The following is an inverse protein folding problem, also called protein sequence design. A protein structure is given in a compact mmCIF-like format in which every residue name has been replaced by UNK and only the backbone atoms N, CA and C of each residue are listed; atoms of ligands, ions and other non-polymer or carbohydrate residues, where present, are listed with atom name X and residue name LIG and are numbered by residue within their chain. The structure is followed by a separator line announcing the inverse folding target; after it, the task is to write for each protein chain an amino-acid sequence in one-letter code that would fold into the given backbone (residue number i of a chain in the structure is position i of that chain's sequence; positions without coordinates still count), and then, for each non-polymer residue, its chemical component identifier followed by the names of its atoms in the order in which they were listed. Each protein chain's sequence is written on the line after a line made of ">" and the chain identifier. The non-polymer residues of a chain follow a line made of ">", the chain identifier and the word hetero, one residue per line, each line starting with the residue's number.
data_IF_949474787904
#
_entry.id   IF_949474787904
#
_cell.length_a   1.000
_cell.length_b   1.000
_cell.length_c   1.000
_cell.angle_alpha   90.00
_cell.angle_beta   90.00
_cell.angle_gamma   90.00
#
_symmetry.space_group_name_H-M   'P 1'
#
loop_
_entity.id
_entity.type
_entity.pdbx_description
1 polymer ?
#
# COMPACT_ATOMS: atom_id res chain seq x y z
N UNK A 1 19.19 6.32 -12.29
CA UNK A 1 17.75 6.32 -11.16
C UNK A 1 18.07 6.90 -10.24
N UNK A 2 19.16 6.74 -9.69
CA UNK A 2 19.54 6.92 -8.39
C UNK A 2 19.69 8.73 -7.96
N UNK A 3 19.98 9.22 -8.97
CA UNK A 3 20.43 10.77 -9.21
C UNK A 3 18.71 11.12 -8.80
N UNK A 4 17.55 10.64 -9.27
CA UNK A 4 16.34 11.09 -9.98
C UNK A 4 15.38 10.46 -8.82
N UNK A 5 15.30 9.19 -8.45
CA UNK A 5 14.16 8.30 -7.68
C UNK A 5 15.20 8.68 -6.22
N UNK A 6 14.24 9.20 -5.47
CA UNK A 6 14.51 9.60 -4.00
C UNK A 6 14.68 8.04 -2.92
N UNK A 7 13.25 7.48 -3.42
CA UNK A 7 12.96 5.96 -2.96
C UNK A 7 11.85 5.55 -3.75
N UNK A 8 11.62 4.35 -3.48
CA UNK A 8 10.75 3.31 -4.22
C UNK A 8 9.62 2.77 -2.66
N UNK A 9 8.34 3.55 -3.05
CA UNK A 9 7.26 2.54 -2.01
C UNK A 9 6.83 1.72 -2.77
N UNK A 10 6.61 -0.20 -2.81
CA UNK A 10 5.90 -0.43 -3.13
C UNK A 10 5.03 -1.29 -2.73
N UNK A 11 3.49 -1.33 -3.11
CA UNK A 11 2.44 -2.25 -2.32
C UNK A 11 2.50 -3.51 -3.55
N UNK A 12 3.06 -4.69 -2.75
CA UNK A 12 3.81 -5.44 -3.29
C UNK A 12 4.10 -7.06 -2.64
N UNK A 13 3.91 -8.08 -2.55
CA UNK A 13 4.66 -9.16 -1.42
C UNK A 13 3.86 -8.75 -0.25
N UNK A 14 4.03 -10.51 0.50
CA UNK A 14 3.35 -11.06 1.88
C UNK A 14 4.25 -11.05 2.79
N UNK A 15 4.31 -10.61 3.83
CA UNK A 15 5.48 -10.32 4.87
C UNK A 15 4.72 -11.30 5.95
N UNK A 16 6.34 -11.75 6.65
CA UNK A 16 7.80 -12.33 6.22
C UNK A 16 7.69 -12.87 4.86
N UNK A 17 6.64 -14.01 4.30
CA UNK A 17 6.67 -14.38 3.54
C UNK A 17 5.38 -14.95 2.87
N UNK A 18 5.16 -15.23 1.88
CA UNK A 18 4.05 -15.78 1.27
C UNK A 18 3.57 -15.25 -0.06
N UNK A 19 2.57 -14.74 -0.44
CA UNK A 19 2.39 -14.87 -2.07
C UNK A 19 1.36 -13.54 -2.46
N UNK A 20 1.57 -12.79 -3.19
CA UNK A 20 1.05 -11.71 -3.57
C UNK A 20 0.81 -11.40 -4.92
N UNK A 21 -0.68 -10.63 -5.57
CA UNK A 21 -0.65 -10.49 -7.06
C UNK A 21 0.20 -9.73 -7.54
N UNK A 22 0.40 -8.49 -7.07
CA UNK A 22 1.32 -7.55 -8.22
C UNK A 22 2.46 -7.85 -8.54
N UNK A 23 3.18 -9.43 -7.26
CA UNK A 23 4.58 -9.80 -7.40
C UNK A 23 4.76 -11.21 -8.76
N UNK A 24 3.17 -11.49 -8.49
CA UNK A 24 2.74 -12.92 -9.08
C UNK A 24 2.55 -12.02 -11.32
N UNK A 25 1.86 -11.43 -10.92
CA UNK A 25 1.34 -10.67 -12.17
C UNK A 25 2.24 -10.62 -13.24
N UNK A 26 3.37 -10.54 -12.43
CA UNK A 26 4.99 -10.54 -14.10
C UNK A 26 6.26 -11.02 -12.88
N UNK A 27 6.26 -12.09 -12.25
CA UNK A 27 7.04 -12.40 -11.85
C UNK A 27 8.60 -11.86 -12.06
N UNK A 28 8.94 -12.00 -13.17
CA UNK A 28 10.15 -12.20 -13.95
C UNK A 28 10.79 -10.47 -14.17
N UNK A 29 9.92 -9.70 -14.22
CA UNK A 29 10.06 -8.59 -14.15
C UNK A 29 10.04 -7.80 -12.79
N UNK A 30 9.04 -8.54 -11.84
CA UNK A 30 9.04 -7.79 -10.40
C UNK A 30 10.62 -8.26 -9.51
N UNK A 31 10.81 -9.61 -10.30
CA UNK A 31 12.20 -9.97 -9.31
C UNK A 31 13.72 -9.46 -10.05
N UNK A 32 13.52 -8.83 -11.63
CA UNK A 32 14.51 -8.25 -12.14
C UNK A 32 14.16 -6.24 -11.21
N UNK A 33 13.34 -6.03 -11.06
CA UNK A 33 13.10 -4.55 -10.95
C UNK A 33 13.35 -4.53 -9.24
N UNK A 34 12.96 -5.12 -8.25
CA UNK A 34 13.24 -5.56 -7.03
C UNK A 34 14.98 -5.70 -6.85
N UNK A 35 15.31 -6.76 -7.15
CA UNK A 35 16.61 -7.04 -7.07
C UNK A 35 18.04 -6.32 -7.66
N UNK A 36 17.33 -5.41 -8.82
CA UNK A 36 17.99 -4.30 -9.04
C UNK A 36 17.67 -2.40 -9.06
N UNK A 37 17.21 -2.73 -8.35
CA UNK A 37 16.90 -1.36 -7.97
C UNK A 37 18.11 -0.76 -6.85
N UNK A 38 18.59 0.81 -7.15
CA UNK A 38 19.81 0.90 -6.85
C UNK A 38 19.16 2.30 -5.72
N UNK A 39 18.47 2.16 -5.52
CA UNK A 39 17.74 3.21 -4.30
C UNK A 39 16.93 1.82 -2.98
N UNK A 40 16.72 2.99 -1.69
CA UNK A 40 15.81 2.20 -0.67
C UNK A 40 14.27 2.03 -1.45
N UNK A 41 14.07 0.73 -1.21
CA UNK A 41 12.52 0.10 -1.56
C UNK A 41 12.36 -0.27 0.07
N UNK A 42 11.34 0.76 -0.35
CA UNK A 42 9.96 0.62 1.67
C UNK A 42 8.87 -0.42 0.90
N UNK A 43 8.03 -1.46 1.39
CA UNK A 43 7.61 -2.44 0.73
C UNK A 43 6.11 -1.95 2.00
N UNK A 44 4.86 -1.86 1.19
CA UNK A 44 3.34 -2.03 2.17
C UNK A 44 3.36 -3.35 1.75
N UNK A 45 3.11 -4.81 2.31
CA UNK A 45 2.32 -5.63 1.93
C UNK A 45 1.03 -6.25 2.76
N UNK A 46 0.45 -6.85 1.50
CA UNK A 46 -0.22 -7.26 1.49
C UNK A 46 -1.05 -7.58 3.03
N UNK A 47 -0.99 -8.04 3.72
CA UNK A 47 -1.15 -7.69 5.06
C UNK A 47 -1.43 -6.40 6.00
N UNK A 48 -0.99 -5.49 5.30
CA UNK A 48 -1.58 -4.52 5.91
C UNK A 48 -2.28 -4.01 5.49
N UNK A 49 -2.35 -3.78 4.12
CA UNK A 49 -3.42 -3.29 3.43
C UNK A 49 -4.85 -3.86 3.45
N UNK A 50 -5.08 -5.47 4.04
CA UNK A 50 -6.18 -6.44 3.79
C UNK A 50 -6.60 -5.61 5.21
N UNK A 51 -5.79 -5.62 6.21
CA UNK A 51 -6.99 -5.32 7.58
C UNK A 51 -7.53 -3.68 7.71
N UNK A 52 -7.19 -2.95 6.80
CA UNK A 52 -7.49 -1.55 6.77
C UNK A 52 -8.59 -1.36 5.16
N UNK A 53 -10.16 -1.34 5.71
CA UNK A 53 -11.01 -1.07 4.79
C UNK A 53 -11.18 0.02 4.91
N UNK A 54 -11.52 0.80 3.85
CA UNK A 54 -11.74 1.75 3.79
C UNK A 54 -13.11 2.17 2.28
N UNK A 55 -13.55 3.42 2.52
CA UNK A 55 -14.89 3.93 1.20
C UNK A 55 -16.45 3.75 1.63
N UNK A 56 -16.71 3.08 2.16
CA UNK A 56 -18.12 2.83 2.88
C UNK A 56 -18.35 4.46 3.47
N UNK A 57 -17.63 5.57 4.14
CA UNK A 57 -17.75 7.01 4.36
C UNK A 57 -17.86 7.60 3.00
N UNK A 58 -16.57 7.10 2.59
CA UNK A 58 -16.50 8.04 1.29
C UNK A 58 -17.97 7.87 0.47
N UNK A 59 -18.34 6.72 0.32
CA UNK A 59 -19.73 6.79 -0.56
C UNK A 59 -21.01 7.12 0.06
N UNK A 60 -21.11 7.62 1.00
CA UNK A 60 -21.98 7.62 1.74
C UNK A 60 -21.70 9.45 1.66
N UNK A 61 -20.75 10.41 1.22
CA UNK A 61 -20.59 12.01 1.36
C UNK A 61 -21.73 12.36 0.55
N UNK A 62 -22.26 13.48 1.00
CA UNK A 62 -22.91 14.31 0.44
C UNK A 62 -22.31 15.60 -0.59
N UNK A 63 -21.93 14.90 -1.49
CA UNK A 63 -21.11 15.53 -2.59
C UNK A 63 -21.65 14.47 -3.71
N UNK A 64 -21.84 15.82 -5.43
CA UNK A 64 -21.90 14.88 -6.56
C UNK A 64 -20.61 15.22 -7.18
N UNK A 65 -20.61 14.53 -8.15
CA UNK A 65 -19.29 14.75 -9.54
C UNK A 65 -17.97 14.83 -8.42
N UNK A 66 -18.31 13.72 -7.77
CA UNK A 66 -16.83 13.52 -7.04
C UNK A 66 -15.68 12.11 -7.37
N UNK A 67 -15.06 12.56 -8.52
CA UNK A 67 -14.31 10.79 -8.75
C UNK A 67 -13.96 10.05 -7.95
N UNK A 68 -13.52 10.26 -7.06
CA UNK A 68 -13.39 9.64 -5.58
C UNK A 68 -14.42 8.80 -5.04
N UNK A 69 -14.95 9.35 -5.04
CA UNK A 69 -16.43 8.61 -4.56
C UNK A 69 -17.15 7.85 -5.27
N UNK A 70 -17.11 8.64 -6.63
CA UNK A 70 -17.90 7.40 -7.70
C UNK A 70 -17.35 6.41 -8.17
N UNK A 71 -15.73 6.71 -8.53
CA UNK A 71 -15.29 4.97 -8.68
C UNK A 71 -15.71 3.90 -7.17
N UNK A 72 -15.32 4.57 -6.60
CA UNK A 72 -16.19 3.37 -4.75
C UNK A 72 -17.42 3.26 -4.84
N UNK A 73 -18.33 4.11 -5.37
CA UNK A 73 -19.28 3.72 -5.28
C UNK A 73 -19.70 2.88 -6.18
N UNK A 74 -19.47 2.68 -7.31
CA UNK A 74 -19.26 1.54 -8.65
C UNK A 74 -19.01 0.68 -8.15
N UNK A 75 -17.41 0.24 -7.54
CA UNK A 75 -16.94 -0.87 -7.85
C UNK A 75 -17.17 -1.50 -6.73
N UNK A 76 -17.38 -1.10 -5.01
CA UNK A 76 -17.86 -1.70 -4.28
C UNK A 76 -19.12 -2.98 -3.79
N UNK A 77 -19.78 -2.33 -4.70
CA UNK A 77 -20.89 -3.50 -4.87
C UNK A 77 -20.62 -4.65 -5.69
N UNK A 78 -19.49 -4.71 -6.26
CA UNK A 78 -19.19 -5.65 -7.50
C UNK A 78 -18.77 -6.50 -6.88
N UNK A 79 -18.13 -6.52 -5.65
CA UNK A 79 -17.82 -7.73 -5.17
C UNK A 79 -18.11 -7.70 -3.57
N UNK A 80 -18.55 -8.97 -3.28
CA UNK A 80 -19.01 -9.52 -1.46
C UNK A 80 -17.53 -9.29 -1.30
N UNK A 81 -16.68 -9.46 -1.40
CA UNK A 81 -14.99 -8.84 -0.01
C UNK A 81 -15.15 -7.56 0.04
N UNK A 82 -15.65 -6.55 -0.70
CA UNK A 82 -15.64 -5.15 -0.53
C UNK A 82 -17.25 -5.02 0.46
N UNK A 83 -17.89 -5.87 0.68
CA UNK A 83 -19.16 -5.33 1.16
C UNK A 83 -18.67 -4.77 2.81
N UNK A 84 -17.49 -4.52 3.67
CA UNK A 84 -17.02 -4.19 4.65
C UNK A 84 -16.26 -3.10 4.02
N UNK A 85 -16.61 -2.38 3.20
CA UNK A 85 -15.09 -1.51 2.48
C UNK A 85 -13.73 -2.41 2.13
N UNK A 86 -13.27 -1.63 1.14
CA UNK A 86 -12.54 -1.93 -0.02
C UNK A 86 -10.97 -2.30 1.07
N UNK A 87 -10.32 -3.23 1.02
CA UNK A 87 -9.01 -2.85 1.39
C UNK A 87 -8.30 -2.58 0.94
N UNK A 88 -7.17 -1.53 1.60
CA UNK A 88 -6.54 -0.11 1.10
C UNK A 88 -4.70 -0.43 1.00
N UNK A 89 -4.73 -1.60 0.08
CA UNK A 89 -3.56 -1.97 -0.55
C UNK A 89 -2.39 -0.60 -0.72
N UNK A 90 -3.62 -0.45 -1.87
CA UNK A 90 -2.29 1.12 -2.50
C UNK A 90 -2.33 2.30 -1.85
N UNK A 91 -3.46 2.52 -0.94
CA UNK A 91 -3.66 3.71 0.13
C UNK A 91 -3.03 3.54 0.99
N UNK A 92 -2.41 2.71 1.18
CA UNK A 92 -1.03 2.18 2.56
C UNK A 92 0.06 3.06 2.03
N UNK A 93 0.69 2.58 0.83
CA UNK A 93 1.69 2.51 0.12
C UNK A 93 1.80 3.83 -0.55
N UNK A 94 0.75 4.72 -0.83
CA UNK A 94 0.66 6.39 -1.19
C UNK A 94 0.93 7.00 0.17
N UNK A 95 0.44 6.26 1.47
CA UNK A 95 0.68 7.15 2.24
C UNK A 95 2.18 7.11 2.89
N UNK A 96 2.39 6.38 2.83
CA UNK A 96 3.86 6.15 2.88
C UNK A 96 5.03 6.64 2.13
N UNK A 97 4.25 7.02 0.65
CA UNK A 97 4.99 7.89 -0.19
C UNK A 97 5.12 9.29 -0.16
N UNK A 98 3.65 9.72 0.60
CA UNK A 98 3.75 11.35 0.71
C UNK A 98 3.94 11.71 1.96
N UNK A 99 3.61 11.16 2.54
CA UNK A 99 3.53 11.54 4.03
C UNK A 99 4.38 11.05 5.41
N UNK A 100 5.38 9.82 4.48
CA UNK A 100 6.52 9.06 5.23
C UNK A 100 5.75 7.64 6.25
N UNK A 101 6.63 7.25 7.13
CA UNK A 101 5.81 5.67 7.24
C UNK A 101 6.05 6.11 8.76
N UNK A 102 6.65 6.66 9.46
CA UNK A 102 6.97 6.41 10.84
C UNK A 102 6.33 7.73 11.91
N UNK A 103 5.36 7.99 11.38
CA UNK A 103 4.19 8.22 12.55
C UNK A 103 2.83 6.85 12.21
N UNK A 104 2.82 6.19 11.53
CA UNK A 104 1.76 5.14 11.06
C UNK A 104 2.47 3.72 11.15
N UNK A 105 3.78 3.30 10.46
CA UNK A 105 4.22 1.77 10.45
C UNK A 105 5.90 2.09 11.69
N UNK A 106 5.83 1.03 11.83
CA UNK A 106 7.66 0.58 12.02
C UNK A 106 8.07 0.03 10.99
N UNK A 107 9.26 -0.20 10.91
CA UNK A 107 10.06 -0.41 9.78
C UNK A 107 11.00 -2.02 9.88
N UNK A 108 10.55 -3.29 9.04
CA UNK A 108 12.01 -3.99 9.47
C UNK A 108 12.53 -4.00 8.50
N UNK A 109 13.97 -4.22 8.59
CA UNK A 109 15.05 -4.27 8.00
C UNK A 109 15.71 -5.25 6.89
N UNK A 110 15.99 -5.65 5.55
CA UNK A 110 16.75 -6.76 4.89
C UNK A 110 16.79 -6.73 3.59
N UNK A 111 16.29 -7.83 2.82
CA UNK A 111 16.21 -8.03 2.13
C UNK A 111 14.69 -8.73 1.27
N UNK A 112 14.16 -8.57 0.29
CA UNK A 112 13.39 -9.47 0.08
C UNK A 112 13.72 -10.38 -1.24
N UNK A 113 13.02 -11.74 -1.21
CA UNK A 113 13.86 -13.01 -1.83
C UNK A 113 12.54 -13.68 -2.57
N UNK A 114 12.62 -13.38 -3.88
CA UNK A 114 11.97 -13.80 -5.00
C UNK A 114 11.72 -15.09 -5.37
N UNK A 115 10.86 -16.11 -5.37
CA UNK A 115 11.61 -18.12 -6.20
C UNK A 115 10.22 -17.81 -6.96
N UNK A 116 10.60 -19.09 -8.03
CA UNK A 116 10.15 -19.15 -9.28
C UNK A 116 9.14 -19.24 -9.59
N UNK A 117 8.07 -19.56 -8.38
CA UNK A 117 6.84 -19.79 -8.30
C UNK A 117 6.31 -18.88 -7.22
N UNK A 118 6.48 -17.55 -7.33
CA UNK A 118 5.98 -16.46 -7.18
C UNK A 118 5.89 -16.19 -5.70
N UNK A 119 6.68 -16.88 -4.86
CA UNK A 119 6.83 -16.81 -3.66
C UNK A 119 7.63 -15.88 -3.25
N UNK A 120 7.32 -15.14 -1.87
CA UNK A 120 8.66 -14.01 -1.73
C UNK A 120 8.75 -14.43 -0.62
N UNK A 121 9.90 -14.65 0.84
CA UNK A 121 10.57 -14.51 1.39
C UNK A 121 11.12 -13.37 2.32
N UNK A 122 11.68 -13.08 3.71
CA UNK A 122 12.03 -11.91 3.98
C UNK A 122 13.81 -12.74 4.40
N UNK A 123 14.63 -11.77 4.26
CA UNK A 123 16.27 -11.83 5.35
C UNK A 123 16.25 -10.71 6.26
N UNK A 124 15.90 -10.55 7.56
CA UNK A 124 16.57 -9.48 8.19
C UNK A 124 17.99 -9.16 7.71
N UNK A 125 18.46 -7.90 7.85
CA UNK A 125 19.37 -7.06 7.74
C UNK A 125 19.28 -5.99 7.77
N UNK A 126 20.25 -5.21 9.39
CA UNK A 126 19.90 -3.56 8.97
C UNK A 126 20.88 -2.71 8.01
N UNK A 127 21.49 -3.61 7.45
CA UNK A 127 22.26 -2.55 6.33
C UNK A 127 21.36 -3.35 4.96
N UNK A 128 20.24 -3.94 5.06
CA UNK A 128 19.51 -4.46 3.65
C UNK A 128 18.90 -3.25 2.99
N UNK A 129 19.06 -3.54 1.08
CA UNK A 129 18.44 -2.33 0.82
C UNK A 129 16.99 -2.33 0.63
N UNK A 130 16.30 -3.26 1.52
CA UNK A 130 14.61 -3.38 1.71
C UNK A 130 14.78 -2.90 2.99
N UNK A 131 12.98 -2.93 3.03
CA UNK A 131 12.41 -2.69 4.43
C UNK A 131 10.75 -2.69 3.94
N UNK A 132 10.17 -3.41 4.69
CA UNK A 132 8.66 -3.60 5.06
C UNK A 132 8.19 -2.92 5.97
N UNK A 133 7.12 -2.29 5.85
CA UNK A 133 6.38 -2.05 7.20
C UNK A 133 5.50 -2.73 7.79
N UNK A 134 5.54 -2.56 8.97
CA UNK A 134 4.85 -3.51 10.35
C UNK A 134 3.97 -2.17 10.82
N UNK A 135 2.38 -2.54 11.22
CA UNK A 135 1.49 -1.41 11.99
C UNK A 135 2.25 -1.31 13.17
N UNK A 136 2.07 -0.15 13.65
CA UNK A 136 2.03 0.88 14.52
C UNK A 136 1.47 2.01 14.87
N UNK A 137 0.35 2.21 14.34
CA UNK A 137 -0.73 2.99 14.42
C UNK A 137 -1.85 2.01 14.96
N UNK A 138 -2.63 1.95 15.96
CA UNK A 138 -3.88 1.28 15.66
C UNK A 138 -4.70 0.86 14.23
N UNK A 139 -5.17 0.09 13.60
CA UNK A 139 -6.00 -0.14 12.53
C UNK A 139 -7.22 0.70 12.29
N UNK A 140 -8.16 1.32 13.43
CA UNK A 140 -9.03 2.15 13.16
C UNK A 140 -8.66 3.14 12.80
N UNK A 141 -7.57 3.86 13.86
CA UNK A 141 -7.04 4.98 13.57
C UNK A 141 -6.53 5.52 11.84
N UNK A 142 -6.12 4.53 11.49
CA UNK A 142 -5.24 4.48 10.00
C UNK A 142 -6.40 4.18 9.11
N UNK A 143 -7.66 3.60 9.53
CA UNK A 143 -8.48 3.69 8.55
C UNK A 143 -9.10 4.91 8.30
N UNK A 144 -9.74 5.34 9.57
CA UNK A 144 -10.14 6.58 9.60
C UNK A 144 -9.39 7.48 8.77
N UNK A 145 -8.01 7.96 8.95
CA UNK A 145 -7.17 8.64 8.74
C UNK A 145 -7.04 9.19 6.90
N UNK A 146 -7.22 7.35 6.59
CA UNK A 146 -7.02 7.31 5.18
C UNK A 146 -8.31 7.74 4.37
N UNK A 147 -9.35 7.15 5.24
CA UNK A 147 -10.75 7.64 4.65
C UNK A 147 -10.88 9.44 4.56
N UNK A 148 -10.71 9.97 5.54
CA UNK A 148 -10.53 11.42 5.67
C UNK A 148 -9.90 11.95 4.57
N UNK A 149 -8.96 11.53 4.01
CA UNK A 149 -7.75 12.00 3.24
C UNK A 149 -8.71 11.57 1.81
N UNK A 150 -9.03 10.32 1.98
CA UNK A 150 -10.06 10.56 0.39
C UNK A 150 -11.15 11.03 0.13
N UNK A 151 -11.68 11.82 1.28
CA UNK A 151 -12.73 12.41 1.38
C UNK A 151 -12.57 13.98 1.28
N UNK A 152 -11.44 14.24 1.21
CA UNK A 152 -10.87 15.73 1.19
C UNK A 152 -11.96 16.41 0.10
N UNK A 153 -12.19 17.62 0.10
CA UNK A 153 -12.84 17.90 -0.85
C UNK A 153 -12.58 19.79 -0.77
N UNK A 154 -11.53 19.76 -2.43
CA UNK A 154 -10.92 21.25 -2.56
C UNK A 154 -11.83 22.34 -1.94
N UNK A 155 -12.08 23.27 -1.26
CA UNK A 155 -12.40 24.29 -1.60
C UNK A 155 -11.85 25.23 -2.45
N UNK A 156 -12.74 25.21 -3.38
CA UNK A 156 -11.99 26.84 -4.48
C UNK A 156 -12.39 27.99 -3.84
N UNK A 157 -11.32 28.82 -3.62
CA UNK A 157 -11.62 29.70 -3.12
C UNK A 157 -11.35 30.32 -4.74
N UNK A 158 -12.59 31.09 -4.75
CA UNK A 158 -12.34 31.78 -6.13
C UNK A 158 -11.29 33.10 -5.80
#
# INVERSE_FOLDING_TARGET
>A
VEQKVRKWVCMGGKFPEGKEFNIRLDLLKSKIAIEQWPTKIIFSGFEIGEQIKTGLKLIEMPCENNPVKDVFAISIPQSEEDKNGRMSWDQTAVLIAVKGYEKYFYINKGKFITFEDGHNEWKDSENGPHAYVVTKMPVPQITELIEDLMMHVTTVTK
#
